data_IF_688582788724
#
_entry.id   IF_688582788724
#
_cell.length_a   1.000
_cell.length_b   1.000
_cell.length_c   1.000
_cell.angle_alpha   90.00
_cell.angle_beta   90.00
_cell.angle_gamma   90.00
#
_symmetry.space_group_name_H-M   'P 1'
#
loop_
_entity.id
_entity.type
_entity.pdbx_description
1 polymer ?
#
# COMPACT_ATOMS: atom_id res chain seq x y z
N UNK A 1 1.27 -10.85 7.89
CA UNK A 1 3.18 -10.46 7.59
C UNK A 1 3.63 -9.94 9.14
N UNK A 2 4.77 -9.77 9.00
CA UNK A 2 5.50 -8.12 9.62
C UNK A 2 5.48 -7.03 8.96
N UNK A 3 4.86 -5.90 9.69
CA UNK A 3 5.05 -4.54 8.88
C UNK A 3 6.41 -4.11 8.68
N UNK A 4 6.68 -3.58 7.84
CA UNK A 4 8.04 -4.18 7.08
C UNK A 4 9.07 -2.67 7.92
N UNK A 5 8.69 -1.85 8.81
CA UNK A 5 9.14 -1.42 9.94
C UNK A 5 8.38 -1.54 10.69
N UNK A 6 8.50 -2.79 11.33
CA UNK A 6 8.02 -3.45 12.67
C UNK A 6 8.53 -2.63 13.71
N UNK A 7 7.72 -2.79 15.19
CA UNK A 7 7.94 -2.19 16.15
C UNK A 7 9.55 -3.17 16.95
N UNK A 8 10.04 -4.14 16.22
CA UNK A 8 10.96 -4.80 16.18
C UNK A 8 12.09 -4.31 15.53
N UNK A 9 12.04 -3.72 14.30
CA UNK A 9 13.07 -3.28 13.86
C UNK A 9 13.32 -1.61 14.29
N UNK A 10 11.97 -0.93 14.65
CA UNK A 10 12.53 0.74 15.59
C UNK A 10 13.26 0.22 16.79
N UNK A 11 13.04 -0.78 17.58
CA UNK A 11 13.74 -0.97 18.99
C UNK A 11 15.22 -1.63 18.24
N UNK A 12 15.50 -2.02 17.38
CA UNK A 12 16.81 -2.28 16.76
C UNK A 12 17.59 -1.30 16.44
N UNK A 13 17.19 -0.54 15.97
CA UNK A 13 17.42 0.54 15.05
C UNK A 13 17.17 2.17 15.87
N UNK A 14 17.53 2.22 17.07
CA UNK A 14 16.71 3.50 17.71
C UNK A 14 17.46 4.51 17.04
N UNK A 15 18.67 4.95 17.14
CA UNK A 15 19.66 6.32 16.88
C UNK A 15 19.04 6.59 15.47
N UNK A 16 18.87 5.62 14.33
CA UNK A 16 18.45 6.05 13.18
C UNK A 16 16.91 6.34 12.95
N UNK A 17 15.92 5.88 13.40
CA UNK A 17 14.49 6.27 14.08
C UNK A 17 14.84 7.86 14.28
N UNK A 18 15.60 7.99 15.45
CA UNK A 18 15.48 9.73 15.99
C UNK A 18 16.02 10.77 15.12
N UNK A 19 17.46 10.15 14.87
CA UNK A 19 18.09 10.97 13.64
C UNK A 19 16.98 11.86 12.12
N UNK A 20 16.51 10.57 12.02
CA UNK A 20 15.54 10.61 11.09
C UNK A 20 14.07 11.20 11.07
N UNK A 21 13.29 11.24 12.29
CA UNK A 21 12.20 11.31 13.03
C UNK A 21 11.84 12.01 13.91
N UNK A 22 13.29 12.32 14.54
CA UNK A 22 12.56 12.60 15.78
C UNK A 22 12.33 11.69 16.71
N UNK A 23 12.63 12.41 18.38
CA UNK A 23 12.77 11.81 19.74
C UNK A 23 11.59 11.53 19.50
N UNK A 24 10.44 12.49 19.38
CA UNK A 24 8.64 12.28 19.34
C UNK A 24 8.03 11.45 18.77
N UNK A 25 8.24 10.63 17.71
CA UNK A 25 7.77 9.56 17.01
C UNK A 25 8.73 8.55 17.51
N UNK A 26 9.82 8.26 18.23
CA UNK A 26 10.23 7.15 18.78
C UNK A 26 9.47 6.58 20.01
N UNK A 27 9.53 7.87 20.85
CA UNK A 27 8.96 7.24 22.17
C UNK A 27 7.59 7.28 21.84
N UNK A 28 6.64 7.39 20.49
CA UNK A 28 5.27 7.84 20.37
C UNK A 28 5.26 6.30 20.33
N UNK A 29 5.92 5.34 19.38
CA UNK A 29 6.19 4.18 18.96
C UNK A 29 6.25 3.03 20.27
N UNK A 30 6.95 3.54 21.15
CA UNK A 30 6.94 3.17 22.50
C UNK A 30 6.03 2.41 23.42
N UNK A 31 4.78 3.62 22.92
CA UNK A 31 4.56 4.04 24.08
C UNK A 31 2.90 3.46 23.64
N UNK A 32 2.34 3.97 22.27
CA UNK A 32 1.17 3.23 21.44
C UNK A 32 1.56 2.12 20.73
N UNK A 33 1.23 0.91 20.95
CA UNK A 33 1.80 -0.24 20.30
C UNK A 33 0.75 -1.09 19.41
N UNK A 34 -0.01 -0.14 19.34
CA UNK A 34 -1.27 -0.22 18.49
C UNK A 34 -1.13 0.00 16.56
N UNK A 35 -0.41 1.05 16.57
CA UNK A 35 -0.13 1.88 15.77
C UNK A 35 1.50 1.68 15.16
N UNK A 36 1.27 1.15 13.84
CA UNK A 36 2.63 1.02 13.29
C UNK A 36 3.77 2.41 12.71
N UNK A 37 5.17 2.39 12.37
CA UNK A 37 5.91 3.61 12.54
C UNK A 37 4.95 4.53 11.39
N UNK A 38 4.68 3.72 10.29
CA UNK A 38 3.92 5.09 9.34
C UNK A 38 2.75 5.49 9.96
N UNK A 39 1.61 5.21 10.38
CA UNK A 39 0.89 5.98 11.37
C UNK A 39 1.05 6.80 12.22
N UNK A 40 2.29 6.40 13.13
CA UNK A 40 3.12 7.76 13.74
C UNK A 40 3.34 8.94 12.71
N UNK A 41 4.61 8.52 11.66
CA UNK A 41 5.00 9.23 11.18
C UNK A 41 4.10 10.69 10.48
N UNK A 42 2.64 9.60 9.74
CA UNK A 42 1.76 10.77 9.31
C UNK A 42 1.32 11.33 10.48
N UNK A 43 1.01 11.11 11.46
CA UNK A 43 0.58 12.11 12.79
C UNK A 43 1.58 12.83 13.21
N UNK A 44 2.36 12.84 12.79
CA UNK A 44 3.79 13.91 13.48
C UNK A 44 3.67 14.43 12.41
N UNK A 45 4.15 14.45 10.68
CA UNK A 45 4.09 15.11 9.81
C UNK A 45 2.85 16.29 9.67
N UNK A 46 1.92 15.83 9.65
CA UNK A 46 0.11 16.44 10.00
C UNK A 46 0.72 17.80 11.15
N UNK A 47 1.33 17.58 11.96
CA UNK A 47 1.46 18.43 13.19
C UNK A 47 2.30 19.54 13.15
N UNK A 48 3.19 18.42 12.31
CA UNK A 48 4.81 19.63 12.24
C UNK A 48 5.18 20.21 11.29
N UNK A 49 4.92 19.36 10.01
CA UNK A 49 5.04 19.84 8.59
C UNK A 49 4.21 20.68 7.73
N UNK A 50 4.30 21.30 6.81
CA UNK A 50 3.61 22.09 5.73
C UNK A 50 3.59 20.51 4.46
N UNK A 51 2.37 20.14 4.25
CA UNK A 51 2.61 19.42 2.97
C UNK A 51 2.54 20.09 1.72
N UNK A 52 2.70 19.27 0.71
CA UNK A 52 2.75 19.51 -0.74
C UNK A 52 1.37 20.53 -1.23
N UNK A 53 1.30 21.61 -1.76
CA UNK A 53 0.08 22.07 -2.46
C UNK A 53 -0.19 21.96 -4.03
N UNK A 54 -1.08 22.35 -3.69
CA UNK A 54 -1.95 22.12 -5.03
C UNK A 54 -1.92 21.00 -6.02
N UNK A 55 -1.47 20.68 -7.21
CA UNK A 55 -1.68 19.80 -7.48
C UNK A 55 -0.99 18.56 -7.38
N UNK A 56 0.52 18.85 -7.17
CA UNK A 56 1.36 17.72 -6.95
C UNK A 56 0.68 17.36 -5.49
N UNK A 57 0.39 17.69 -4.30
CA UNK A 57 -0.25 17.56 -2.94
C UNK A 57 -1.51 16.57 -3.45
N UNK A 58 -2.39 17.02 -4.37
CA UNK A 58 -3.37 16.17 -5.04
C UNK A 58 -2.98 14.95 -5.60
N UNK A 59 -2.28 14.75 -6.30
CA UNK A 59 -1.45 13.48 -6.54
C UNK A 59 -1.22 12.66 -5.84
N UNK A 60 -0.54 12.55 -4.74
CA UNK A 60 -0.10 12.04 -3.87
C UNK A 60 -1.38 11.33 -2.82
N UNK A 61 -2.61 12.40 -2.63
CA UNK A 61 -3.69 11.94 -1.80
C UNK A 61 -4.54 11.40 -2.88
N UNK A 62 -4.36 11.12 -3.81
CA UNK A 62 -5.47 10.45 -4.77
C UNK A 62 -4.73 9.01 -4.42
N UNK A 63 -3.51 9.01 -4.97
CA UNK A 63 -2.62 7.67 -5.09
C UNK A 63 -3.11 6.89 -3.66
N UNK A 64 -2.79 7.76 -2.41
CA UNK A 64 -3.07 7.08 -0.60
C UNK A 64 -4.07 6.90 -1.39
N UNK A 65 -5.54 7.49 -1.50
CA UNK A 65 -7.06 7.29 -1.53
C UNK A 65 -6.98 5.66 -2.45
N UNK A 66 -6.46 5.54 -3.83
CA UNK A 66 -6.92 4.44 -4.26
C UNK A 66 -6.13 3.44 -3.47
N UNK A 67 -4.76 3.54 -3.01
CA UNK A 67 -4.38 2.23 -2.28
C UNK A 67 -5.23 2.26 -1.26
N UNK A 68 -5.88 3.09 -0.35
CA UNK A 68 -6.59 2.68 1.06
C UNK A 68 -7.90 2.03 0.59
N UNK A 69 -8.33 2.02 -0.66
CA UNK A 69 -9.65 1.50 -1.75
C UNK A 69 -9.34 0.32 -1.84
N UNK A 70 -8.22 -0.08 -2.46
CA UNK A 70 -7.97 -1.43 -2.94
C UNK A 70 -8.15 -2.58 -1.59
N UNK A 71 -7.27 -1.59 -0.48
CA UNK A 71 -7.01 -2.47 0.85
C UNK A 71 -8.52 -2.67 1.06
N UNK A 72 -9.42 -2.15 1.21
CA UNK A 72 -10.58 -2.07 1.61
C UNK A 72 -11.27 -3.43 0.85
N UNK A 73 -11.02 -3.64 -0.48
CA UNK A 73 -11.60 -4.37 -1.29
C UNK A 73 -10.94 -5.48 -1.06
N UNK A 74 -9.28 -6.04 -0.66
CA UNK A 74 -9.04 -7.02 -0.40
C UNK A 74 -9.67 -7.22 1.00
N UNK A 75 -10.02 -6.48 2.15
CA UNK A 75 -10.35 -6.75 3.10
C UNK A 75 -11.85 -7.56 3.06
N UNK A 76 -12.60 -7.20 2.34
CA UNK A 76 -14.43 -7.50 1.91
C UNK A 76 -13.70 -8.76 1.41
N UNK A 77 -12.54 -8.94 0.76
CA UNK A 77 -12.51 -10.82 -0.50
C UNK A 77 -11.98 -11.27 0.83
N UNK A 78 -11.20 -11.34 2.17
CA UNK A 78 -10.77 -11.74 2.88
C UNK A 78 -12.18 -12.30 3.87
N UNK A 79 -13.18 -11.01 3.87
CA UNK A 79 -14.47 -11.57 4.84
C UNK A 79 -15.04 -12.58 3.84
N UNK A 80 -15.49 -12.65 2.86
CA UNK A 80 -16.34 -12.95 1.78
C UNK A 80 -15.81 -14.96 1.83
N UNK A 81 -14.25 -14.79 2.02
CA UNK A 81 -13.97 -16.18 1.75
C UNK A 81 -13.27 -16.68 3.12
N UNK A 82 -13.75 -16.31 4.34
CA UNK A 82 -12.96 -16.82 5.57
C UNK A 82 -13.11 -17.98 5.90
N UNK A 83 -14.38 -18.76 5.33
CA UNK A 83 -14.49 -20.18 5.36
C UNK A 83 -12.82 -20.60 4.61
N UNK A 84 -12.70 -20.46 3.64
CA UNK A 84 -10.82 -21.00 3.03
C UNK A 84 -9.94 -20.21 3.80
N UNK A 85 -9.36 -20.43 4.51
CA UNK A 85 -8.56 -19.74 5.76
C UNK A 85 -7.29 -19.77 5.00
N UNK A 86 -6.63 -20.33 3.95
CA UNK A 86 -5.59 -19.82 2.79
C UNK A 86 -5.93 -18.55 2.34
N UNK A 87 -6.91 -18.61 1.21
CA UNK A 87 -7.55 -17.28 0.35
C UNK A 87 -7.92 -15.97 1.42
N UNK A 88 -8.49 -16.41 2.64
CA UNK A 88 -8.84 -15.15 3.77
C UNK A 88 -7.08 -14.94 4.00
N UNK A 89 -6.52 -15.29 4.52
CA UNK A 89 -4.96 -15.14 4.85
C UNK A 89 -4.26 -14.39 3.82
N UNK A 90 -4.50 -14.22 2.25
CA UNK A 90 -3.78 -14.17 1.11
C UNK A 90 -4.67 -12.86 1.06
N UNK A 91 -6.05 -12.65 1.07
CA UNK A 91 -6.40 -11.21 1.20
C UNK A 91 -6.67 -10.43 2.28
N UNK A 92 -6.16 -11.10 3.35
CA UNK A 92 -6.00 -9.87 4.65
C UNK A 92 -4.71 -9.91 4.55
N UNK A 93 -3.41 -10.98 3.81
CA UNK A 93 -2.41 -9.69 3.76
C UNK A 93 -2.27 -8.86 2.64
N UNK A 94 -2.96 -8.67 1.76
CA UNK A 94 -2.90 -7.84 0.46
C UNK A 94 -3.47 -6.69 0.74
N UNK A 95 -4.85 -6.79 1.78
CA UNK A 95 -4.83 -5.65 2.11
C UNK A 95 -4.34 -4.82 3.45
N UNK A 96 -3.04 -5.70 4.13
CA UNK A 96 -2.33 -4.34 5.49
C UNK A 96 -1.46 -3.73 4.00
N UNK A 97 -0.67 -4.82 2.82
CA UNK A 97 0.19 -4.10 2.19
C UNK A 97 -0.19 -3.04 1.46
N UNK A 98 -1.14 -3.28 0.85
CA UNK A 98 -1.72 -1.58 0.25
C UNK A 98 -2.09 -0.43 1.43
N UNK A 99 -2.56 -1.01 2.25
CA UNK A 99 -2.66 0.06 3.57
C UNK A 99 -1.80 0.36 3.74
N UNK A 100 -0.63 -0.05 3.83
CA UNK A 100 0.96 0.69 3.77
C UNK A 100 1.27 1.36 3.07
N UNK A 101 0.87 0.86 1.84
CA UNK A 101 1.29 1.64 0.43
C UNK A 101 0.34 3.35 0.75
N UNK A 102 -0.56 3.41 0.86
CA UNK A 102 -1.09 4.59 1.06
C UNK A 102 -0.78 5.39 1.79
N UNK A 103 0.21 4.59 3.48
CA UNK A 103 0.40 6.01 4.30
C UNK A 103 1.76 6.16 3.96
N UNK A 104 2.22 5.39 2.84
CA UNK A 104 3.79 5.80 2.41
C UNK A 104 3.37 6.81 1.21
N UNK A 105 2.59 7.04 0.72
CA UNK A 105 1.93 7.58 0.16
C UNK A 105 1.56 9.24 0.58
N UNK A 106 0.87 9.10 2.10
CA UNK A 106 0.83 10.23 2.66
C UNK A 106 2.26 10.82 3.26
N UNK A 107 2.96 10.04 3.46
CA UNK A 107 4.48 10.48 3.85
C UNK A 107 4.92 11.14 3.07
N UNK A 108 5.22 10.67 1.98
CA UNK A 108 5.94 11.51 0.46
C UNK A 108 5.25 12.49 0.03
N UNK A 109 4.28 13.05 0.79
CA UNK A 109 3.31 14.38 0.37
C UNK A 109 4.01 14.94 0.96
N UNK A 110 4.56 14.96 2.38
CA UNK A 110 5.48 16.22 3.12
C UNK A 110 6.69 16.83 3.11
N UNK A 111 7.60 15.43 2.03
CA UNK A 111 9.03 15.08 1.56
C UNK A 111 9.10 15.95 -0.28
N UNK A 112 7.88 15.87 -0.67
CA UNK A 112 8.17 16.46 -1.99
C UNK A 112 8.04 17.72 -2.18
N UNK A 113 8.79 18.62 -3.16
CA UNK A 113 9.10 19.61 -3.61
C UNK A 113 8.68 19.70 -5.09
N UNK A 114 7.79 21.24 -5.77
CA UNK A 114 7.47 21.51 -6.50
C UNK A 114 9.29 21.74 -7.77
N UNK A 115 10.11 21.22 -8.37
CA UNK A 115 11.13 21.47 -8.80
C UNK A 115 10.90 21.01 -10.31
N UNK A 116 12.20 21.54 -10.94
CA UNK A 116 12.68 21.54 -12.51
C UNK A 116 12.22 20.22 -13.00
N UNK A 117 12.68 18.94 -12.17
CA UNK A 117 12.88 17.53 -13.03
C UNK A 117 11.66 17.11 -12.46
N UNK A 118 10.74 17.57 -12.03
CA UNK A 118 8.83 17.05 -11.80
C UNK A 118 8.16 16.87 -13.15
N UNK A 119 8.00 15.32 -13.56
CA UNK A 119 7.67 15.03 -14.72
C UNK A 119 6.53 14.61 -14.85
N UNK A 120 5.79 14.50 -13.49
CA UNK A 120 4.40 13.58 -14.02
C UNK A 120 3.43 14.06 -12.50
N UNK A 121 2.40 14.75 -12.46
CA UNK A 121 1.47 14.68 -11.77
C UNK A 121 -0.40 14.20 -12.61
N UNK A 122 -0.60 13.12 -11.88
CA UNK A 122 -1.92 12.87 -12.24
C UNK A 122 -3.04 13.74 -11.14
N UNK A 123 -4.03 13.78 -12.16
CA UNK A 123 -5.33 14.07 -11.88
C UNK A 123 -6.07 13.31 -11.94
N UNK A 124 -7.07 13.47 -11.41
CA UNK A 124 -8.62 12.89 -11.20
C UNK A 124 -9.33 12.86 -12.35
N UNK A 125 -9.15 14.18 -13.00
CA UNK A 125 -9.57 14.48 -14.44
C UNK A 125 -8.84 13.95 -15.69
N UNK A 126 -8.01 12.99 -15.29
CA UNK A 126 -7.63 12.35 -16.22
C UNK A 126 -8.39 10.88 -16.58
N UNK A 127 -8.70 10.67 -17.59
CA UNK A 127 -9.42 9.50 -17.91
C UNK A 127 -9.09 8.02 -17.80
N UNK A 128 -7.47 7.71 -17.60
CA UNK A 128 -6.95 6.89 -17.34
C UNK A 128 -7.41 6.57 -15.57
N UNK A 129 -6.83 7.65 -14.82
CA UNK A 129 -7.41 7.69 -13.14
C UNK A 129 -8.65 7.39 -13.20
N UNK A 130 -9.79 8.12 -13.79
CA UNK A 130 -11.16 8.12 -13.92
C UNK A 130 -11.42 6.78 -14.17
N UNK A 131 -10.99 5.90 -14.91
CA UNK A 131 -10.90 4.31 -15.44
C UNK A 131 -10.95 3.46 -14.16
N UNK A 132 -9.80 3.66 -13.71
CA UNK A 132 -8.92 3.22 -12.29
C UNK A 132 -10.74 3.56 -11.45
N UNK A 133 -10.40 4.39 -11.00
CA UNK A 133 -11.62 4.93 -10.08
C UNK A 133 -13.53 4.21 -10.22
N UNK A 134 -13.80 4.07 -11.30
CA UNK A 134 -14.41 3.45 -11.66
C UNK A 134 -14.76 1.72 -12.14
N UNK A 135 -13.82 1.40 -12.16
CA UNK A 135 -12.82 0.11 -12.57
C UNK A 135 -13.12 -0.52 -10.15
N UNK A 136 -12.32 0.08 -9.64
CA UNK A 136 -12.50 -0.06 -8.22
C UNK A 136 -14.18 0.06 -7.71
N UNK A 137 -14.79 0.86 -8.44
CA UNK A 137 -16.10 1.33 -7.71
C UNK A 137 -16.96 -0.39 -8.50
N UNK A 138 -16.87 -0.39 -9.51
CA UNK A 138 -17.25 -1.81 -9.95
C UNK A 138 -17.27 -3.35 -9.53
N UNK A 139 -15.56 -3.00 -9.39
CA UNK A 139 -15.16 -4.47 -8.61
C UNK A 139 -15.91 -4.62 -7.00
N UNK A 140 -15.68 -3.79 -5.94
CA UNK A 140 -16.26 -3.31 -4.47
C UNK A 140 -17.87 -3.53 -4.93
N UNK A 141 -18.51 -3.74 -5.70
CA UNK A 141 -19.69 -4.21 -5.91
C UNK A 141 -20.24 -5.80 -5.76
N UNK A 142 -19.11 -6.21 -6.53
CA UNK A 142 -19.33 -7.63 -7.56
C UNK A 142 -18.57 -8.38 -6.11
N UNK A 143 -17.54 -8.38 -5.47
CA UNK A 143 -17.44 -9.15 -4.29
C UNK A 143 -18.00 -10.20 -3.33
N UNK A 144 -19.30 -9.53 -3.16
CA UNK A 144 -20.49 -10.36 -2.25
C UNK A 144 -20.65 -11.54 -3.36
N UNK A 145 -20.58 -11.24 -4.53
CA UNK A 145 -21.08 -12.67 -5.46
C UNK A 145 -20.10 -13.60 -6.61
N UNK A 146 -18.91 -12.70 -5.99
CA UNK A 146 -17.41 -13.43 -6.72
C UNK A 146 -16.97 -14.89 -6.01
N UNK A 147 -17.14 -15.69 -7.12
CA UNK A 147 -15.76 -16.49 -6.51
C UNK A 147 -14.79 -16.81 -6.43
N UNK A 148 -14.16 -17.52 -5.69
CA UNK A 148 -12.72 -18.19 -5.70
C UNK A 148 -11.71 -17.30 -6.62
N UNK A 149 -12.03 -18.41 -8.03
CA UNK A 149 -11.45 -17.67 -9.12
C UNK A 149 -11.29 -16.41 -9.84
N UNK A 150 -12.87 -15.53 -9.70
CA UNK A 150 -13.10 -14.82 -10.16
C UNK A 150 -12.13 -13.28 -9.65
N UNK A 151 -12.65 -13.82 -7.99
CA UNK A 151 -11.27 -12.88 -6.71
C UNK A 151 -9.76 -13.20 -7.15
N UNK A 152 -9.43 -14.08 -7.74
CA UNK A 152 -8.06 -14.64 -7.50
C UNK A 152 -7.32 -13.59 -9.12
N UNK A 153 -8.52 -13.62 -9.89
CA UNK A 153 -8.34 -12.97 -11.47
C UNK A 153 -8.37 -11.38 -11.21
N UNK A 154 -9.14 -11.18 -10.74
CA UNK A 154 -9.17 -9.15 -10.32
C UNK A 154 -8.27 -8.89 -9.55
N UNK A 155 -7.46 -9.64 -8.57
CA UNK A 155 -6.43 -9.48 -7.64
C UNK A 155 -5.18 -9.46 -8.91
N UNK A 156 -4.93 -10.40 -9.63
CA UNK A 156 -3.93 -10.49 -10.59
C UNK A 156 -3.83 -9.25 -11.74
N UNK A 157 -5.85 -9.07 -12.19
CA UNK A 157 -5.49 -7.60 -12.94
C UNK A 157 -5.26 -6.45 -11.98
N UNK A 158 -5.41 -6.01 -10.54
CA UNK A 158 -5.25 -5.01 -9.97
C UNK A 158 -3.54 -4.89 -10.09
N UNK A 159 -3.29 -6.06 -9.13
CA UNK A 159 -1.66 -6.15 -9.14
C UNK A 159 -0.55 -5.73 -10.11
N UNK A 160 -0.97 -5.57 -11.39
CA UNK A 160 -0.66 -5.20 -12.76
C UNK A 160 -1.26 -4.54 -13.37
N UNK A 161 -2.04 -3.40 -12.47
CA UNK A 161 -2.69 -2.58 -13.08
C UNK A 161 -2.69 -0.94 -13.39
N UNK A 162 -3.10 -0.11 -13.90
CA UNK A 162 -2.41 1.51 -13.86
C UNK A 162 -2.50 1.76 -12.38
N UNK A 163 -2.66 1.21 -11.12
CA UNK A 163 -2.80 1.94 -10.05
C UNK A 163 -1.01 1.86 -9.74
N UNK A 164 -0.48 0.72 -9.59
CA UNK A 164 0.97 0.51 -9.77
C UNK A 164 1.67 1.43 -11.02
N UNK A 165 1.20 1.95 -11.86
CA UNK A 165 2.25 2.14 -12.47
C UNK A 165 2.19 3.78 -12.33
N UNK A 166 0.59 4.37 -11.62
CA UNK A 166 0.91 5.80 -10.71
C UNK A 166 1.57 5.78 -9.83
N UNK A 167 1.35 4.94 -9.13
CA UNK A 167 2.30 4.49 -7.77
C UNK A 167 3.75 5.00 -8.15
N UNK A 168 4.08 3.71 -8.63
CA UNK A 168 5.69 3.69 -9.44
C UNK A 168 6.45 5.01 -9.89
N UNK A 169 5.36 5.84 -10.61
CA UNK A 169 5.70 7.37 -11.67
C UNK A 169 5.67 7.99 -10.14
N UNK A 170 4.68 8.51 -9.43
CA UNK A 170 5.11 9.20 -8.19
C UNK A 170 6.10 9.22 -7.61
N UNK A 171 6.29 7.50 -7.48
CA UNK A 171 7.45 7.39 -6.20
C UNK A 171 8.84 7.82 -6.76
N UNK A 172 8.93 7.68 -8.59
CA UNK A 172 10.33 7.86 -9.00
C UNK A 172 11.00 9.59 -8.88
N UNK A 173 9.54 10.32 -8.38
CA UNK A 173 10.02 11.71 -8.19
C UNK A 173 10.54 12.46 -6.43
N UNK A 174 10.90 11.51 -6.08
CA UNK A 174 10.88 12.08 -4.55
C UNK A 174 12.27 11.69 -4.19
N UNK A 175 13.06 12.92 -4.07
CA UNK A 175 14.44 12.49 -3.59
C UNK A 175 14.79 11.57 -2.78
N UNK A 176 15.96 10.86 -3.28
CA UNK A 176 16.15 9.39 -2.54
C UNK A 176 16.72 9.45 -1.25
N UNK A 177 17.24 10.87 -0.94
CA UNK A 177 18.03 10.80 0.43
C UNK A 177 16.86 10.82 1.47
N UNK A 178 15.44 11.25 1.27
CA UNK A 178 14.76 11.44 2.00
C UNK A 178 13.76 10.18 2.33
N UNK A 179 13.70 9.34 1.17
CA UNK A 179 13.11 8.13 1.47
C UNK A 179 14.21 6.81 1.47
N UNK A 180 15.05 6.76 1.46
CA UNK A 180 16.17 5.91 1.92
C UNK A 180 15.88 4.79 2.99
N UNK A 181 15.11 5.36 4.03
CA UNK A 181 14.67 4.29 5.19
C UNK A 181 13.48 3.74 4.35
N UNK A 182 12.77 4.09 3.56
CA UNK A 182 11.26 2.87 2.93
C UNK A 182 12.01 2.80 1.65
N UNK A 183 12.77 2.79 0.97
CA UNK A 183 13.84 2.39 -0.16
C UNK A 183 13.03 0.68 -0.73
N UNK A 184 13.52 0.14 0.75
CA UNK A 184 13.73 -1.42 0.68
C UNK A 184 11.97 -2.09 0.13
N UNK A 185 10.93 -0.91 0.77
CA UNK A 185 9.85 -0.75 0.68
C UNK A 185 8.85 -0.49 -0.63
N UNK A 186 9.70 0.64 -1.02
CA UNK A 186 9.11 1.26 -2.11
C UNK A 186 10.00 -0.08 -3.73
N UNK A 187 10.75 -0.50 -3.03
CA UNK A 187 11.23 -1.17 -3.82
C UNK A 187 10.26 -2.54 -3.63
N UNK A 188 9.56 -3.12 -3.09
CA UNK A 188 8.83 -4.22 -2.69
C UNK A 188 7.42 -3.93 -3.20
N UNK A 189 6.64 -2.57 -3.27
CA UNK A 189 5.49 -2.38 -3.84
C UNK A 189 5.67 -2.11 -5.15
N UNK A 190 6.55 -2.06 -5.70
CA UNK A 190 6.93 -1.69 -7.05
C UNK A 190 7.14 -3.33 -7.48
N UNK A 191 6.95 -4.30 -6.50
CA UNK A 191 7.06 -6.00 -6.97
C UNK A 191 5.86 -6.76 -6.77
N UNK A 192 4.79 -5.71 -6.64
CA UNK A 192 3.28 -6.87 -6.85
C UNK A 192 3.07 -7.24 -7.94
N UNK A 193 3.42 -6.74 -8.82
CA UNK A 193 2.93 -7.48 -9.99
C UNK A 193 3.55 -8.52 -10.64
N UNK A 194 4.14 -8.96 -9.63
CA UNK A 194 5.59 -10.70 -9.72
C UNK A 194 5.34 -11.14 -8.69
N UNK A 195 4.98 -10.47 -7.56
CA UNK A 195 5.49 -11.61 -6.29
C UNK A 195 3.25 -11.91 -6.30
N UNK A 196 2.49 -11.48 -6.34
CA UNK A 196 1.02 -11.52 -6.08
C UNK A 196 0.46 -12.99 -6.96
N UNK A 197 1.18 -12.96 -7.99
CA UNK A 197 0.57 -14.10 -8.99
C UNK A 197 1.31 -15.21 -8.65
N UNK A 198 2.32 -15.30 -7.98
CA UNK A 198 2.91 -16.65 -7.54
C UNK A 198 2.64 -17.19 -6.43
N UNK A 199 1.91 -15.81 -5.40
CA UNK A 199 1.10 -15.96 -3.97
C UNK A 199 -0.13 -16.95 -4.27
N UNK A 200 -0.69 -16.17 -5.81
CA UNK A 200 -2.20 -17.17 -6.38
C UNK A 200 -1.86 -18.35 -7.10
N UNK A 201 -0.45 -18.60 -7.59
CA UNK A 201 -0.52 -20.12 -7.88
C UNK A 201 -0.39 -20.80 -7.14
N UNK A 202 0.60 -20.43 -5.50
CA UNK A 202 1.49 -21.53 -4.39
C UNK A 202 -0.70 -21.45 -3.89
N UNK A 203 -1.27 -20.57 -3.63
CA UNK A 203 -2.86 -20.81 -3.39
C UNK A 203 -3.04 -21.97 -3.81
N UNK A 204 -3.60 -22.14 -5.03
CA UNK A 204 -4.31 -23.00 -5.99
C UNK A 204 -3.14 -24.53 -6.20
N UNK A 205 -2.24 -24.35 -6.02
CA UNK A 205 -1.86 -25.87 -5.81
C UNK A 205 -1.33 -25.99 -4.34
N UNK A 206 -2.16 -25.33 -3.12
CA UNK A 206 -2.04 -26.05 -2.40
C UNK A 206 -3.98 -26.67 -1.84
N UNK A 207 -4.49 -25.91 -2.84
CA UNK A 207 -6.15 -25.84 -2.76
C UNK A 207 -6.11 -27.53 -3.90
N UNK A 208 -5.11 -27.52 -4.49
CA UNK A 208 -5.39 -29.03 -5.37
C UNK A 208 -5.16 -30.20 -4.68
N UNK A 209 -3.61 -30.04 -3.33
CA UNK A 209 -3.06 -30.83 -2.83
C UNK A 209 -4.18 -31.56 -1.76
N UNK A 210 -5.11 -30.77 -1.16
CA UNK A 210 -6.26 -30.92 -0.15
C UNK A 210 -6.95 -31.38 -1.00
N UNK A 211 -7.69 -31.43 -2.00
CA UNK A 211 -8.79 -31.91 -2.47
C UNK A 211 -8.16 -33.94 -3.17
N UNK A 212 -6.60 -33.53 -3.28
CA UNK A 212 -6.62 -35.51 -3.32
C UNK A 212 -6.06 -36.16 -2.63
N UNK A 213 -6.24 -35.76 -1.19
CA UNK A 213 -6.42 -36.22 0.11
C UNK A 213 -7.16 -36.55 0.57
N UNK A 214 -8.54 -36.34 0.20
CA UNK A 214 -9.95 -36.29 0.76
C UNK A 214 -10.49 -37.44 -0.28
#
# INVERSE_FOLDING_TARGET
MQAVIDRSYCLRHPGKIIQLFGLNVYVGMLLDKRKTLLEHLVDHYRKHATPASGALGNAYKCSALMEFRVARLYAAMAERFAEDADAAALFQDLSEEEMEHGRIMLTCLFHVTAGPDLCFIPSVRDPQVRNVVDRLRELERQVPEMDLDEALRATAELEGGEINVIFGRLLAQVDRAQLSLFAEELEASQKHSETVPRRIAELKQRAKARAMTV
#
